data_IF_776621178429
#
_entry.id   IF_776621178429
#
_cell.length_a   1.000
_cell.length_b   1.000
_cell.length_c   1.000
_cell.angle_alpha   90.00
_cell.angle_beta   90.00
_cell.angle_gamma   90.00
#
_symmetry.space_group_name_H-M   'P 1'
#
loop_
_entity.id
_entity.type
_entity.pdbx_description
1 polymer ?
#
# COMPACT_ATOMS: atom_id res chain seq x y z
N UNK A 1 -42.31 10.21 30.49
CA UNK A 1 -42.60 11.06 29.18
C UNK A 1 -41.90 11.47 28.36
N UNK A 2 -42.39 10.67 27.43
CA UNK A 2 -41.70 10.42 25.75
C UNK A 2 -41.92 12.16 25.26
N UNK A 3 -41.09 12.71 24.46
CA UNK A 3 -41.00 13.31 23.19
C UNK A 3 -39.98 13.19 22.13
N UNK A 4 -40.84 11.97 21.18
CA UNK A 4 -40.22 11.73 20.23
C UNK A 4 -40.84 13.16 19.15
N UNK A 5 -40.07 13.51 18.45
CA UNK A 5 -40.12 14.71 17.60
C UNK A 5 -39.62 13.78 16.22
N UNK A 6 -41.03 13.89 15.14
CA UNK A 6 -40.89 12.88 14.14
C UNK A 6 -40.36 14.18 12.77
N UNK A 7 -39.21 13.53 12.11
CA UNK A 7 -39.04 14.04 10.45
C UNK A 7 -38.97 13.11 9.74
N UNK A 8 -40.09 12.25 8.78
CA UNK A 8 -40.59 12.41 8.20
C UNK A 8 -39.49 11.71 6.54
N UNK A 9 -39.93 11.20 6.48
CA UNK A 9 -39.16 9.93 5.00
C UNK A 9 -39.66 11.07 3.76
N UNK A 10 -38.38 11.50 2.73
CA UNK A 10 -38.36 11.26 2.12
C UNK A 10 -37.68 10.52 1.16
N UNK A 11 -37.94 9.51 0.36
CA UNK A 11 -37.04 8.19 -0.43
C UNK A 11 -37.98 9.08 -1.93
N UNK A 12 -36.64 9.40 -2.71
CA UNK A 12 -36.83 8.73 -4.43
C UNK A 12 -35.89 8.06 -4.48
N UNK A 13 -36.84 7.01 -5.25
CA UNK A 13 -37.15 6.01 -6.00
C UNK A 13 -36.43 6.58 -7.51
N UNK A 14 -35.66 6.19 -7.95
CA UNK A 14 -35.55 6.22 -9.28
C UNK A 14 -35.12 4.61 -10.05
N UNK A 15 -35.86 4.06 -10.25
CA UNK A 15 -35.24 2.47 -10.81
C UNK A 15 -36.26 2.77 -12.17
N UNK A 16 -34.66 3.17 -13.52
CA UNK A 16 -35.33 2.72 -14.46
C UNK A 16 -34.66 1.48 -15.26
N UNK A 17 -35.70 0.38 -15.45
CA UNK A 17 -35.50 -0.60 -16.45
C UNK A 17 -35.38 -0.49 -17.95
N UNK A 18 -34.15 -0.74 -18.58
CA UNK A 18 -34.68 -1.20 -20.30
C UNK A 18 -34.33 -2.79 -20.06
N UNK A 19 -35.08 -3.37 -20.36
CA UNK A 19 -35.38 -4.68 -21.06
C UNK A 19 -35.80 -4.43 -22.56
N UNK A 20 -34.73 -3.74 -23.59
CA UNK A 20 -35.43 -4.44 -25.05
C UNK A 20 -34.73 -5.72 -25.41
N UNK A 21 -35.64 -6.61 -25.26
CA UNK A 21 -35.65 -8.42 -25.64
C UNK A 21 -36.33 -7.29 -27.21
N UNK A 22 -35.21 -7.98 -28.66
CA UNK A 22 -35.96 -7.82 -29.68
C UNK A 22 -35.93 -9.26 -30.34
N UNK A 23 -36.63 -10.14 -30.18
CA UNK A 23 -36.78 -11.15 -31.12
C UNK A 23 -37.27 -11.13 -32.44
N UNK A 24 -36.47 -11.65 -33.05
CA UNK A 24 -36.79 -11.02 -34.52
C UNK A 24 -36.37 -12.44 -35.60
N UNK A 25 -36.98 -12.93 -36.24
CA UNK A 25 -36.54 -14.05 -36.86
C UNK A 25 -35.80 -14.11 -38.00
N UNK A 26 -35.42 -15.16 -38.12
CA UNK A 26 -34.54 -15.29 -39.59
C UNK A 26 -35.55 -15.41 -40.81
N UNK A 27 -34.83 -14.69 -41.98
CA UNK A 27 -34.44 -15.46 -43.13
C UNK A 27 -33.36 -15.18 -43.82
N UNK A 28 -33.56 -16.11 -44.64
CA UNK A 28 -32.45 -16.51 -45.30
C UNK A 28 -32.09 -15.69 -46.90
N UNK A 29 -30.77 -15.19 -47.35
CA UNK A 29 -30.91 -15.20 -48.53
C UNK A 29 -29.13 -15.58 -48.67
N UNK A 30 -28.62 -16.56 -49.44
CA UNK A 30 -27.68 -17.10 -50.00
C UNK A 30 -26.39 -16.19 -51.09
N UNK A 31 -25.62 -15.76 -50.65
CA UNK A 31 -24.92 -15.66 -51.89
C UNK A 31 -23.14 -15.58 -51.97
N UNK A 32 -22.32 -16.35 -51.64
CA UNK A 32 -21.17 -16.63 -52.57
C UNK A 32 -19.93 -16.01 -51.45
N UNK A 33 -19.91 -17.16 -50.87
CA UNK A 33 -18.06 -17.59 -50.24
C UNK A 33 -16.83 -16.10 -50.82
N UNK A 34 -16.17 -15.70 -50.13
CA UNK A 34 -14.53 -15.18 -49.59
C UNK A 34 -14.29 -15.89 -48.69
N UNK A 35 -13.02 -16.76 -48.55
CA UNK A 35 -12.94 -17.86 -47.28
C UNK A 35 -11.49 -16.55 -46.94
N UNK A 36 -12.10 -16.12 -45.86
CA UNK A 36 -10.84 -14.95 -45.13
C UNK A 36 -10.53 -16.43 -43.79
N UNK A 37 -9.09 -16.76 -43.88
CA UNK A 37 -9.68 -17.61 -42.55
C UNK A 37 -8.77 -16.89 -41.65
N UNK A 38 -9.69 -16.33 -41.18
CA UNK A 38 -8.98 -15.56 -39.53
C UNK A 38 -8.50 -16.49 -38.88
N UNK A 39 -7.61 -16.96 -38.72
CA UNK A 39 -6.73 -17.32 -37.76
C UNK A 39 -6.76 -16.46 -36.47
N UNK A 40 -7.56 -16.80 -36.11
CA UNK A 40 -7.72 -15.94 -34.36
C UNK A 40 -6.24 -16.51 -33.82
N UNK A 41 -5.60 -15.85 -33.57
CA UNK A 41 -4.35 -15.79 -32.93
C UNK A 41 -4.77 -16.18 -31.52
N UNK A 42 -4.96 -17.02 -31.02
CA UNK A 42 -4.97 -17.38 -29.76
C UNK A 42 -3.80 -16.38 -28.85
N UNK A 43 -3.87 -15.62 -28.01
CA UNK A 43 -2.57 -15.00 -27.62
C UNK A 43 -2.86 -15.57 -26.45
N UNK A 44 -2.18 -16.75 -26.36
CA UNK A 44 -1.70 -17.35 -25.32
C UNK A 44 -0.93 -16.62 -24.46
N UNK A 45 -1.24 -15.68 -23.47
CA UNK A 45 -0.09 -14.72 -22.23
C UNK A 45 0.43 -16.34 -21.77
N UNK A 46 1.26 -16.25 -22.11
CA UNK A 46 2.21 -17.29 -21.51
C UNK A 46 2.39 -16.36 -20.41
N UNK A 47 2.25 -17.11 -18.99
CA UNK A 47 2.16 -16.30 -18.01
C UNK A 47 3.98 -16.51 -17.62
N UNK A 48 4.67 -15.27 -17.30
CA UNK A 48 5.73 -14.93 -17.53
C UNK A 48 6.02 -15.62 -16.43
N UNK A 49 7.46 -16.84 -16.77
CA UNK A 49 8.31 -17.76 -16.13
C UNK A 49 8.33 -16.89 -14.94
N UNK A 50 7.85 -17.39 -13.49
CA UNK A 50 8.12 -17.34 -12.17
C UNK A 50 9.77 -16.52 -11.86
N UNK A 51 10.13 -15.57 -11.55
CA UNK A 51 11.43 -15.36 -11.77
C UNK A 51 11.49 -15.93 -9.69
N UNK A 52 12.86 -15.99 -9.45
CA UNK A 52 12.97 -16.59 -7.98
C UNK A 52 12.91 -15.46 -7.04
N UNK A 53 12.17 -15.61 -5.87
CA UNK A 53 12.36 -14.73 -5.16
C UNK A 53 13.34 -14.26 -4.30
N UNK A 54 14.92 -15.03 -4.08
CA UNK A 54 15.50 -14.31 -3.85
C UNK A 54 16.35 -12.79 -4.46
N UNK A 55 17.06 -12.13 -4.09
CA UNK A 55 17.42 -10.46 -4.19
C UNK A 55 16.63 -9.75 -3.87
N UNK A 56 16.88 -8.51 -4.23
CA UNK A 56 16.60 -6.94 -4.22
C UNK A 56 15.10 -6.75 -5.05
N UNK A 57 14.24 -6.66 -4.01
CA UNK A 57 13.05 -5.70 -4.85
C UNK A 57 12.89 -4.19 -4.28
N UNK A 58 12.18 -3.74 -5.39
CA UNK A 58 11.93 -1.76 -5.03
C UNK A 58 10.66 -1.47 -5.07
N UNK A 59 9.83 -1.16 -4.59
CA UNK A 59 8.54 -0.96 -4.38
C UNK A 59 7.84 -0.09 -5.47
N UNK A 60 6.72 -0.38 -6.28
CA UNK A 60 6.39 0.26 -7.01
C UNK A 60 4.48 0.86 -6.67
N UNK A 61 4.47 1.58 -7.27
CA UNK A 61 2.84 2.56 -7.18
C UNK A 61 2.85 2.49 -5.62
N UNK A 62 3.59 2.54 -4.71
CA UNK A 62 3.70 2.71 -3.07
C UNK A 62 2.96 3.65 -2.50
N UNK A 63 2.81 4.96 -3.21
CA UNK A 63 1.81 6.37 -2.76
C UNK A 63 0.53 5.41 -2.74
N UNK A 64 -0.91 4.72 -2.96
CA UNK A 64 -1.87 3.93 -3.39
C UNK A 64 -1.68 3.26 -1.55
N UNK A 65 -0.42 2.53 -1.35
CA UNK A 65 0.11 2.06 -0.36
C UNK A 65 -0.34 2.80 0.96
N UNK A 66 0.33 4.14 1.21
CA UNK A 66 0.49 5.10 2.02
C UNK A 66 -0.66 5.72 2.20
N UNK A 67 -1.55 5.82 1.12
CA UNK A 67 -2.78 6.97 1.09
C UNK A 67 -4.05 6.26 1.91
N UNK A 68 -3.77 4.52 1.80
CA UNK A 68 -4.68 3.80 2.50
C UNK A 68 -4.61 3.78 4.49
N UNK A 69 -3.23 4.22 4.55
CA UNK A 69 -2.79 4.41 5.71
C UNK A 69 -3.56 5.70 6.73
N UNK A 70 -3.42 6.41 5.36
CA UNK A 70 -3.92 7.94 6.51
C UNK A 70 -4.87 8.24 6.25
N UNK A 71 -5.99 7.11 5.88
CA UNK A 71 -7.25 7.40 5.63
C UNK A 71 -7.36 7.05 7.36
N UNK A 72 -6.81 6.40 8.26
CA UNK A 72 -6.84 5.74 9.38
C UNK A 72 -6.30 6.60 10.49
N UNK A 73 -5.06 7.33 10.12
CA UNK A 73 -4.82 8.23 11.18
C UNK A 73 -4.80 9.40 10.75
N UNK A 74 -5.28 10.52 10.27
CA UNK A 74 -5.37 11.87 9.80
C UNK A 74 -7.17 12.06 9.61
N UNK A 75 -7.49 12.88 10.80
CA UNK A 75 -8.77 13.19 10.23
C UNK A 75 -9.31 14.02 9.70
N UNK A 76 -8.65 14.95 9.37
CA UNK A 76 -8.16 15.85 8.46
C UNK A 76 -8.15 16.09 6.91
N UNK A 77 -8.91 16.18 5.69
CA UNK A 77 -8.64 15.82 4.37
C UNK A 77 -6.94 16.99 4.15
N UNK A 78 -6.87 17.94 4.37
CA UNK A 78 -5.86 18.83 4.13
C UNK A 78 -4.31 18.30 5.04
N UNK A 79 -4.15 17.40 5.96
CA UNK A 79 -3.22 16.62 6.47
C UNK A 79 -2.77 15.88 5.91
N UNK A 80 -4.26 15.30 5.21
CA UNK A 80 -3.77 13.78 4.75
C UNK A 80 -3.35 13.68 3.31
N UNK A 81 -3.60 15.57 2.61
CA UNK A 81 -2.85 15.91 1.59
C UNK A 81 -1.48 15.98 1.49
N UNK A 82 -1.23 17.13 2.35
CA UNK A 82 -0.02 17.65 2.37
C UNK A 82 1.28 16.15 3.09
N UNK A 83 0.40 15.73 3.81
CA UNK A 83 1.33 14.26 4.39
C UNK A 83 1.46 13.13 3.17
N UNK A 84 0.50 12.79 2.34
CA UNK A 84 0.85 12.26 0.91
C UNK A 84 1.94 13.19 -0.11
N UNK A 85 1.98 14.53 0.06
CA UNK A 85 2.90 15.38 -0.96
C UNK A 85 3.92 14.98 -0.20
N UNK A 86 4.07 14.94 1.47
CA UNK A 86 5.61 15.01 2.43
C UNK A 86 6.22 13.64 1.73
N UNK A 87 5.04 12.35 1.48
CA UNK A 87 6.44 10.81 1.19
C UNK A 87 6.24 10.50 -0.61
N UNK A 88 5.93 11.42 -0.94
CA UNK A 88 5.25 11.11 -2.43
C UNK A 88 6.36 9.98 -3.39
N UNK A 89 7.71 10.61 -2.68
CA UNK A 89 8.83 9.79 -2.94
C UNK A 89 9.77 8.41 -2.55
N UNK A 90 8.67 8.18 -1.84
CA UNK A 90 9.36 7.40 -0.45
C UNK A 90 8.97 5.72 -1.91
N UNK A 91 10.35 5.04 -1.85
CA UNK A 91 10.63 3.88 -2.74
C UNK A 91 10.86 2.88 -1.47
N UNK A 92 10.35 1.99 -0.59
CA UNK A 92 10.93 1.12 0.29
C UNK A 92 11.00 -0.13 -0.72
N UNK A 93 12.06 -1.06 0.41
CA UNK A 93 12.86 -2.53 -0.49
C UNK A 93 12.52 -3.47 0.19
N UNK A 94 12.24 -4.26 -0.48
CA UNK A 94 12.59 -5.86 0.33
C UNK A 94 13.90 -6.71 -0.24
N UNK A 95 14.58 -6.99 0.94
CA UNK A 95 15.57 -7.99 0.13
C UNK A 95 15.13 -9.61 0.63
N UNK A 96 15.35 -10.26 -0.12
CA UNK A 96 14.94 -11.74 0.28
C UNK A 96 16.28 -12.81 -0.21
N UNK A 97 16.77 -12.84 1.43
CA UNK A 97 17.67 -14.34 1.02
C UNK A 97 17.32 -15.41 1.51
N UNK A 98 17.07 -16.48 0.98
CA UNK A 98 16.71 -17.65 1.61
C UNK A 98 14.96 -17.36 2.10
N UNK A 99 15.33 -18.37 3.48
CA UNK A 99 13.84 -17.74 3.97
C UNK A 99 14.15 -16.55 4.76
N UNK A 100 15.01 -15.34 4.62
CA UNK A 100 15.17 -14.37 5.64
C UNK A 100 15.02 -13.21 4.93
N UNK A 101 13.90 -12.58 5.25
CA UNK A 101 13.60 -10.76 5.02
C UNK A 101 13.70 -10.12 5.62
N UNK A 102 14.09 -8.79 4.74
CA UNK A 102 14.28 -7.54 5.42
C UNK A 102 13.03 -5.99 4.15
N UNK A 103 12.30 -5.58 5.29
CA UNK A 103 12.01 -4.58 4.74
C UNK A 103 12.74 -3.30 5.12
N UNK A 104 13.08 -2.22 3.80
CA UNK A 104 13.85 -0.66 4.35
C UNK A 104 13.34 0.56 3.59
N UNK A 105 13.43 1.41 4.06
CA UNK A 105 12.86 2.58 3.14
C UNK A 105 14.14 3.78 3.36
N UNK A 106 13.76 4.78 2.49
CA UNK A 106 14.37 5.95 2.98
C UNK A 106 13.80 7.10 2.79
N UNK A 107 13.55 8.20 3.41
CA UNK A 107 12.48 9.25 3.06
C UNK A 107 13.09 10.46 3.28
N UNK A 108 12.66 11.55 2.21
CA UNK A 108 13.26 12.75 2.74
C UNK A 108 12.50 13.50 3.15
N UNK A 109 12.84 13.97 4.58
CA UNK A 109 11.67 14.37 5.86
C UNK A 109 11.55 16.15 5.72
N UNK A 110 12.09 16.77 4.91
CA UNK A 110 12.26 18.18 4.67
C UNK A 110 10.71 19.08 4.68
N UNK A 111 9.94 18.43 3.62
CA UNK A 111 8.37 18.43 3.49
C UNK A 111 7.78 18.66 4.89
N UNK A 112 7.80 17.17 5.43
CA UNK A 112 7.03 16.69 6.64
C UNK A 112 7.42 17.56 7.88
N UNK A 113 8.95 18.05 7.77
CA UNK A 113 9.11 18.86 8.83
C UNK A 113 8.13 20.29 8.44
N UNK A 114 8.30 20.58 7.81
CA UNK A 114 7.60 22.09 7.10
C UNK A 114 6.32 22.24 7.26
N UNK A 115 5.34 20.82 7.38
CA UNK A 115 4.19 20.76 7.59
C UNK A 115 3.74 20.63 9.05
N UNK A 116 4.72 19.93 9.55
CA UNK A 116 4.66 19.64 11.21
C UNK A 116 5.13 20.58 11.85
N UNK A 117 5.91 21.85 11.56
CA UNK A 117 5.95 23.33 11.69
C UNK A 117 4.89 23.99 11.74
N UNK A 118 4.28 24.34 10.92
CA UNK A 118 3.54 24.77 10.77
C UNK A 118 2.17 24.52 11.33
N UNK A 119 1.97 23.49 11.33
CA UNK A 119 0.65 22.71 11.85
C UNK A 119 0.96 22.96 13.66
N UNK A 120 2.08 23.26 14.17
CA UNK A 120 1.96 22.61 15.45
C UNK A 120 2.92 24.83 16.29
N UNK A 121 2.95 25.50 15.05
CA UNK A 121 3.46 26.80 15.14
C UNK A 121 2.96 27.83 16.58
N UNK A 122 1.82 27.17 17.15
CA UNK A 122 1.32 27.50 18.23
C UNK A 122 1.47 27.56 19.67
N UNK A 123 2.40 26.19 19.40
CA UNK A 123 3.16 25.18 20.80
C UNK A 123 4.77 25.07 20.38
N UNK A 124 5.17 25.71 19.14
CA UNK A 124 6.87 25.82 19.16
C UNK A 124 7.12 26.72 18.50
N UNK A 125 7.78 27.63 18.67
CA UNK A 125 7.58 29.24 18.19
C UNK A 125 8.95 29.21 17.03
N UNK A 126 9.40 27.86 16.82
CA UNK A 126 10.38 28.01 15.77
C UNK A 126 10.44 27.07 15.26
N UNK A 127 10.77 26.58 13.43
CA UNK A 127 11.01 25.77 12.64
C UNK A 127 11.87 24.38 13.29
N UNK A 128 12.78 25.17 13.75
CA UNK A 128 14.36 24.26 14.53
C UNK A 128 13.69 23.35 16.15
N UNK A 129 12.93 24.57 16.47
CA UNK A 129 12.57 23.77 17.38
C UNK A 129 11.61 22.54 17.54
N UNK A 130 10.35 22.91 16.59
CA UNK A 130 9.53 21.80 16.44
C UNK A 130 10.55 20.58 15.42
N UNK A 131 11.38 20.86 14.55
CA UNK A 131 12.10 19.89 14.10
C UNK A 131 12.89 18.60 15.23
N UNK A 132 13.54 19.58 16.60
CA UNK A 132 14.59 19.09 17.41
C UNK A 132 13.34 18.03 17.86
N UNK A 133 12.40 18.37 18.42
CA UNK A 133 11.20 17.40 19.53
C UNK A 133 10.51 16.37 18.61
N UNK A 134 10.13 16.75 16.45
CA UNK A 134 9.92 15.98 16.09
C UNK A 134 10.91 14.46 15.73
N UNK A 135 12.01 15.04 15.76
CA UNK A 135 13.63 14.10 15.75
C UNK A 135 13.43 13.24 16.84
N UNK A 136 13.06 13.79 17.91
CA UNK A 136 13.30 12.81 19.63
C UNK A 136 12.55 11.98 19.92
N UNK A 137 11.49 12.47 19.40
CA UNK A 137 9.89 11.81 19.64
C UNK A 137 10.54 10.37 18.50
N UNK A 138 10.86 10.68 17.28
CA UNK A 138 10.97 9.52 16.22
C UNK A 138 12.43 8.82 16.60
N UNK A 139 12.86 9.60 17.47
CA UNK A 139 14.22 8.42 18.02
C UNK A 139 13.86 7.52 19.14
N UNK A 140 12.99 8.55 19.71
CA UNK A 140 12.64 7.19 20.83
C UNK A 140 11.90 6.45 20.47
N UNK A 141 11.04 6.42 19.48
CA UNK A 141 9.91 5.67 19.08
C UNK A 141 10.52 4.47 18.26
N UNK A 142 11.93 4.69 17.01
CA UNK A 142 12.64 4.03 16.31
C UNK A 142 13.55 2.88 18.29
N UNK A 143 13.75 3.27 18.79
CA UNK A 143 14.64 2.56 20.29
C UNK A 143 13.83 2.27 20.80
N UNK A 144 12.44 2.20 20.47
CA UNK A 144 11.47 0.99 21.53
C UNK A 144 11.17 -0.11 20.63
N UNK A 145 11.07 -0.19 19.20
CA UNK A 145 10.86 -1.58 18.58
C UNK A 145 12.42 -2.30 18.76
N UNK A 146 12.30 -3.88 18.50
CA UNK A 146 13.30 -4.80 19.11
C UNK A 146 13.72 -5.43 17.46
N UNK A 147 12.94 -5.04 16.61
CA UNK A 147 13.49 -5.72 14.98
C UNK A 147 13.69 -4.70 14.05
N UNK A 148 13.13 -3.02 14.37
CA UNK A 148 13.37 -2.28 13.57
C UNK A 148 14.28 -1.06 13.80
N UNK A 149 15.28 -0.62 13.15
CA UNK A 149 16.02 0.47 13.27
C UNK A 149 15.68 1.80 12.52
N UNK A 150 15.70 2.71 12.97
CA UNK A 150 15.61 4.27 12.16
C UNK A 150 16.94 4.78 12.41
N UNK A 151 17.11 5.72 11.90
CA UNK A 151 18.41 7.19 11.85
C UNK A 151 18.04 8.18 11.18
N UNK A 152 18.12 9.31 11.53
CA UNK A 152 18.24 10.65 10.82
C UNK A 152 19.44 11.34 10.54
N UNK A 153 20.07 11.66 9.43
CA UNK A 153 20.72 12.72 8.87
C UNK A 153 20.47 13.78 9.61
N UNK A 154 21.18 13.92 10.60
CA UNK A 154 20.83 15.69 10.89
C UNK A 154 21.04 16.94 9.67
N UNK A 155 22.19 16.80 8.61
CA UNK A 155 22.78 17.34 7.55
C UNK A 155 21.57 17.60 6.47
N UNK A 156 20.64 16.44 5.72
CA UNK A 156 20.34 15.82 4.63
C UNK A 156 18.39 16.04 5.18
N UNK A 157 18.59 15.82 6.70
CA UNK A 157 17.01 15.03 6.97
C UNK A 157 16.36 13.90 6.28
N UNK A 158 17.40 13.02 5.87
CA UNK A 158 17.13 12.11 5.32
C UNK A 158 16.69 11.07 6.19
N UNK A 159 15.65 10.22 6.65
CA UNK A 159 15.70 8.97 7.74
C UNK A 159 15.58 7.93 6.79
N UNK A 160 16.16 7.15 7.03
CA UNK A 160 16.66 5.69 6.80
C UNK A 160 15.77 4.87 7.69
N UNK A 161 15.01 3.68 7.47
CA UNK A 161 14.92 2.33 8.54
C UNK A 161 15.14 1.08 7.90
N UNK A 162 14.97 0.26 8.67
CA UNK A 162 14.79 -1.13 8.83
C UNK A 162 14.79 -2.17 9.74
N UNK A 163 13.40 -3.29 8.97
CA UNK A 163 12.65 -3.57 9.99
C UNK A 163 13.44 -5.56 9.16
N UNK A 164 13.74 -5.67 10.25
CA UNK A 164 15.16 -7.14 10.16
C UNK A 164 13.79 -8.34 10.51
N UNK A 165 14.21 -9.55 10.56
CA UNK A 165 13.95 -10.44 11.03
C UNK A 165 12.49 -11.49 10.44
N UNK A 166 12.27 -11.47 9.32
CA UNK A 166 11.24 -11.09 8.71
C UNK A 166 11.55 -12.60 7.75
N UNK A 167 10.14 -13.58 7.39
CA UNK A 167 10.49 -15.06 7.46
C UNK A 167 9.20 -15.27 6.35
N UNK A 168 10.37 -15.69 5.62
CA UNK A 168 9.53 -15.94 3.91
C UNK A 168 9.12 -17.66 4.26
N UNK A 169 7.73 -17.72 3.75
CA UNK A 169 7.52 -19.19 3.41
C UNK A 169 6.55 -19.79 2.33
N UNK A 170 7.72 -19.83 1.26
CA UNK A 170 6.90 -20.59 -0.14
C UNK A 170 6.08 -21.15 -0.38
N UNK A 171 6.11 -22.30 0.55
CA UNK A 171 5.19 -23.43 0.80
C UNK A 171 3.18 -22.82 0.93
N UNK A 172 3.21 -21.86 2.19
CA UNK A 172 2.13 -21.46 2.59
C UNK A 172 1.97 -19.80 1.90
N UNK A 173 2.57 -19.24 0.86
CA UNK A 173 2.71 -18.06 0.35
C UNK A 173 2.67 -16.91 1.03
N UNK A 174 3.85 -16.78 2.33
CA UNK A 174 3.60 -16.18 3.43
C UNK A 174 4.92 -15.38 3.56
N UNK A 175 4.52 -14.31 3.98
CA UNK A 175 6.21 -13.48 4.81
C UNK A 175 5.45 -12.77 6.25
N UNK A 176 6.58 -13.45 6.86
CA UNK A 176 5.64 -12.83 8.59
C UNK A 176 6.74 -11.92 9.32
N UNK A 177 6.34 -11.05 9.19
CA UNK A 177 7.30 -9.74 10.28
C UNK A 177 7.14 -9.86 11.52
N UNK A 178 7.94 -9.91 12.14
CA UNK A 178 8.04 -9.86 13.73
C UNK A 178 7.27 -8.31 14.56
N UNK A 179 6.93 -7.05 13.71
CA UNK A 179 6.36 -6.18 14.00
C UNK A 179 5.57 -5.70 12.50
N UNK A 180 4.93 -4.49 12.53
CA UNK A 180 4.40 -4.11 11.04
C UNK A 180 5.26 -2.82 10.86
N UNK A 181 5.36 -3.16 9.36
CA UNK A 181 6.52 -2.38 8.64
C UNK A 181 5.74 -0.82 8.45
N UNK A 182 6.76 -0.08 8.40
CA UNK A 182 5.97 1.34 8.99
C UNK A 182 6.38 1.95 8.17
N UNK A 183 6.20 3.58 7.59
CA UNK A 183 6.62 4.70 7.58
C UNK A 183 6.64 5.18 8.48
N UNK A 184 7.83 6.15 9.18
CA UNK A 184 8.26 7.02 9.83
C UNK A 184 8.16 6.93 11.24
N UNK A 185 8.34 5.07 11.33
CA UNK A 185 8.03 4.60 13.03
C UNK A 185 7.05 4.62 13.61
N UNK A 186 5.79 5.33 12.34
CA UNK A 186 4.49 5.47 13.40
C UNK A 186 3.63 5.22 12.55
N UNK A 187 3.41 4.99 11.10
CA UNK A 187 2.35 5.16 10.28
C UNK A 187 2.80 3.71 9.50
N UNK A 188 2.10 2.62 10.65
CA UNK A 188 1.75 0.94 9.88
C UNK A 188 1.38 0.87 8.47
N UNK A 189 1.82 0.10 7.67
CA UNK A 189 1.46 -0.22 6.01
C UNK A 189 0.66 -1.17 6.68
N UNK A 190 -0.27 -1.07 7.13
CA UNK A 190 -1.31 -1.77 8.33
C UNK A 190 -2.39 -1.10 8.78
N UNK A 191 -3.52 -1.75 9.40
CA UNK A 191 -4.32 -1.07 9.81
C UNK A 191 -3.91 -0.41 11.61
N UNK A 192 -2.56 -1.46 12.13
CA UNK A 192 -2.44 -0.76 13.48
C UNK A 192 -0.92 -1.29 13.57
N UNK A 193 0.00 -0.51 14.61
CA UNK A 193 1.17 -1.71 14.89
C UNK A 193 1.15 -2.66 15.79
N UNK A 194 -0.02 -2.93 16.52
CA UNK A 194 0.02 -4.04 17.47
C UNK A 194 -0.18 -5.43 17.26
N UNK A 195 -1.04 -5.38 15.97
CA UNK A 195 -1.14 -6.84 15.04
C UNK A 195 -0.18 -7.68 14.72
N UNK A 196 0.82 -8.25 15.32
CA UNK A 196 2.13 -8.48 15.58
C UNK A 196 2.56 -10.04 16.38
N UNK A 197 3.11 -10.91 15.57
CA UNK A 197 3.77 -11.00 14.58
C UNK A 197 2.76 -10.94 13.29
N UNK A 198 2.71 -9.72 12.28
CA UNK A 198 1.96 -10.09 10.90
C UNK A 198 2.32 -10.78 9.83
N UNK A 199 1.23 -11.18 9.24
CA UNK A 199 1.60 -12.13 8.20
C UNK A 199 0.93 -11.46 7.13
N UNK A 200 2.24 -11.35 5.87
CA UNK A 200 1.26 -11.00 4.69
C UNK A 200 1.35 -12.32 3.91
N UNK A 201 0.39 -12.53 3.06
CA UNK A 201 -0.02 -12.98 1.39
C UNK A 201 1.19 -12.55 0.69
N UNK A 202 1.60 -13.25 -0.12
CA UNK A 202 1.86 -13.00 -1.13
C UNK A 202 1.71 -13.35 -2.96
N UNK A 203 2.02 -12.80 -3.49
CA UNK A 203 1.46 -13.21 -5.20
C UNK A 203 2.53 -12.84 -6.25
N UNK A 204 2.83 -13.53 -6.85
CA UNK A 204 4.56 -13.16 -7.72
C UNK A 204 3.29 -13.27 -9.29
N UNK A 205 3.80 -12.15 -9.88
CA UNK A 205 3.99 -12.07 -11.27
C UNK A 205 4.37 -11.51 -12.48
N UNK A 206 5.19 -12.81 -12.67
CA UNK A 206 6.88 -11.79 -13.56
C UNK A 206 7.36 -11.40 -12.61
N UNK A 207 7.94 -9.96 -12.58
CA UNK A 207 8.88 -9.62 -11.90
C UNK A 207 8.23 -8.62 -10.79
N UNK A 208 6.84 -9.07 -10.66
CA UNK A 208 6.16 -8.40 -9.14
C UNK A 208 5.64 -8.78 -8.74
N UNK A 209 6.10 -8.38 -7.48
CA UNK A 209 5.99 -9.07 -5.64
C UNK A 209 4.60 -8.37 -5.53
N UNK A 210 3.44 -8.93 -5.34
CA UNK A 210 2.53 -8.32 -4.34
C UNK A 210 2.52 -9.19 -3.05
N UNK A 211 3.00 -8.33 -1.97
CA UNK A 211 2.74 -9.09 -0.74
C UNK A 211 1.38 -8.13 0.06
N UNK A 212 0.69 -8.75 0.89
CA UNK A 212 -0.91 -8.23 1.42
C UNK A 212 -1.34 -8.78 2.83
N UNK A 213 -1.73 -7.63 3.40
CA UNK A 213 -2.26 -8.23 4.95
C UNK A 213 -3.37 -7.92 4.47
N UNK A 214 -4.80 -9.17 5.34
CA UNK A 214 -6.12 -8.57 5.16
C UNK A 214 -6.83 -8.30 6.35
N UNK A 215 -7.78 -8.21 6.94
CA UNK A 215 -8.59 -7.86 8.12
C UNK A 215 -10.22 -7.97 7.45
N UNK A 216 -10.85 -8.90 8.48
CA UNK A 216 -12.29 -8.80 8.06
C UNK A 216 -12.68 -8.32 9.74
N UNK A 217 -14.10 -7.29 9.48
CA UNK A 217 -14.42 -7.00 10.55
C UNK A 217 -15.71 -7.83 11.04
N UNK A 218 -16.10 -8.46 11.99
CA UNK A 218 -16.88 -9.32 11.89
C UNK A 218 -18.13 -9.00 12.19
N UNK A 219 -18.30 -7.54 12.76
CA UNK A 219 -19.54 -6.98 12.80
C UNK A 219 -20.30 -5.73 11.81
N UNK A 220 -19.05 -5.99 10.99
CA UNK A 220 -19.67 -5.22 9.67
C UNK A 220 -19.55 -6.25 8.57
N UNK A 221 -19.11 -7.53 8.42
CA UNK A 221 -18.54 -7.81 7.70
C UNK A 221 -17.45 -7.11 6.65
N UNK A 222 -16.94 -6.20 6.94
CA UNK A 222 -16.20 -5.10 6.09
C UNK A 222 -14.49 -6.08 5.71
N UNK A 223 -14.01 -6.19 4.93
CA UNK A 223 -13.05 -6.60 4.58
C UNK A 223 -12.25 -5.62 3.95
N UNK A 224 -10.96 -5.90 4.57
CA UNK A 224 -9.71 -4.38 4.12
C UNK A 224 -8.20 -5.16 3.88
N UNK A 225 -8.30 -4.47 2.55
CA UNK A 225 -6.95 -5.55 2.13
C UNK A 225 -5.92 -4.10 2.26
N UNK A 226 -4.20 -4.68 2.71
CA UNK A 226 -3.26 -3.40 2.79
C UNK A 226 -2.11 -3.93 1.41
N UNK A 227 -2.41 -3.84 0.27
CA UNK A 227 -1.53 -4.71 -0.71
C UNK A 227 0.19 -4.00 -0.52
N UNK A 228 1.51 -4.05 -0.68
CA UNK A 228 2.30 -3.35 -1.49
C UNK A 228 3.35 -4.13 -2.27
N UNK A 229 3.29 -3.24 -3.70
CA UNK A 229 4.13 -4.15 -4.89
C UNK A 229 5.24 -3.81 -4.48
N UNK A 230 6.37 -4.55 -5.48
CA UNK A 230 7.29 -4.66 -4.88
C UNK A 230 7.79 -5.15 -6.65
N UNK A 231 8.75 -4.59 -7.40
CA UNK A 231 9.39 -5.06 -8.64
C UNK A 231 11.00 -5.39 -8.43
N UNK A 232 10.94 -6.59 -8.97
CA UNK A 232 12.36 -7.09 -8.50
C UNK A 232 13.66 -6.01 -9.59
N UNK A 233 14.35 -5.86 -8.70
CA UNK A 233 15.94 -5.27 -9.30
C UNK A 233 16.82 -6.42 -10.21
N UNK A 234 16.78 -5.96 -11.21
CA UNK A 234 17.50 -6.68 -12.27
C UNK A 234 18.82 -7.14 -11.10
N UNK A 235 20.03 -7.63 -11.33
CA UNK A 235 20.99 -7.63 -11.24
C UNK A 235 21.71 -6.88 -12.04
N UNK A 236 22.98 -5.70 -12.12
CA UNK A 236 23.28 -5.41 -12.86
C UNK A 236 24.42 -6.28 -13.21
N UNK A 237 24.15 -7.35 -14.53
CA UNK A 237 24.51 -8.33 -15.20
C UNK A 237 25.80 -8.11 -15.24
N UNK A 238 26.08 -9.60 -14.94
CA UNK A 238 26.99 -10.49 -15.24
C UNK A 238 26.70 -10.58 -16.75
N UNK A 239 27.22 -10.19 -17.64
CA UNK A 239 27.13 -9.91 -19.44
C UNK A 239 28.49 -10.72 -19.53
#
# INVERSE_FOLDING_TARGET
MNNMKKSSLWMFSLLALLFVSGCGQQKQQQQQTTAETTTVAETTTVAPTPVSLEGDWKAVDFRDTVERTFLIYYGDANSRLKVTEAFQDIVPTLKITGTDVTYSYSADMNKYIDFYAEQNKDEYPTKEEATAILLGVREKKFGSFKHQTGTFDNNTKVLTATLNDGVLNEKAKTIVFPEVPNIFGVLPLYINSTDVPITYHYELNGDILTIYAEKTFEETGAHLVYPMKFKKVSDPKTN
#
